data_IF_867634714160
#
_entry.id   IF_867634714160
#
_cell.length_a   1.000
_cell.length_b   1.000
_cell.length_c   1.000
_cell.angle_alpha   90.00
_cell.angle_beta   90.00
_cell.angle_gamma   90.00
#
_symmetry.space_group_name_H-M   'P 1'
#
loop_
_entity.id
_entity.type
_entity.pdbx_description
1 polymer ?
#
# COMPACT_ATOMS: atom_id res chain seq x y z
N UNK A 1 -9.65 -0.20 -19.98
CA UNK A 1 -9.29 -1.24 -19.38
C UNK A 1 -9.79 -0.24 -17.77
N UNK A 2 -10.49 -0.41 -17.04
CA UNK A 2 -10.75 -0.73 -16.09
C UNK A 2 -9.28 -0.57 -15.35
N UNK A 3 -8.85 0.73 -14.76
CA UNK A 3 -7.45 0.46 -14.08
C UNK A 3 -7.01 -0.31 -13.02
N UNK A 4 -6.00 -1.34 -12.77
CA UNK A 4 -5.97 -2.33 -12.29
C UNK A 4 -5.60 -2.23 -10.93
N UNK A 5 -6.71 -1.83 -10.44
CA UNK A 5 -6.81 -1.20 -8.69
C UNK A 5 -6.82 -2.12 -7.75
N UNK A 6 -6.36 -3.72 -8.25
CA UNK A 6 -6.68 -4.52 -7.36
C UNK A 6 -4.99 -4.46 -6.60
N UNK A 7 -4.02 -4.29 -7.38
CA UNK A 7 -2.82 -4.20 -6.72
C UNK A 7 -2.42 -2.90 -5.69
N UNK A 8 -3.37 -2.09 -5.96
CA UNK A 8 -3.21 -0.94 -4.83
C UNK A 8 -4.31 -1.50 -3.43
N UNK A 9 -5.13 -2.15 -3.94
CA UNK A 9 -5.72 -3.07 -2.74
C UNK A 9 -5.19 -3.91 -1.97
N UNK A 10 -4.45 -4.49 -2.49
CA UNK A 10 -3.14 -5.79 -1.99
C UNK A 10 -2.38 -4.72 -1.22
N UNK A 11 -1.50 -3.57 -1.82
CA UNK A 11 -0.75 -3.13 -0.49
C UNK A 11 -1.23 -2.20 -0.01
N UNK A 12 -2.55 -1.72 0.32
CA UNK A 12 -3.51 -1.26 1.27
C UNK A 12 -3.60 -2.34 2.15
N UNK A 13 -3.78 -3.69 1.73
CA UNK A 13 -4.29 -5.06 2.90
C UNK A 13 -3.16 -5.18 3.50
N UNK A 14 -1.91 -5.26 2.94
CA UNK A 14 -0.76 -5.70 3.38
C UNK A 14 -0.30 -4.93 4.32
N UNK A 15 0.00 -3.17 4.16
CA UNK A 15 0.20 -2.19 4.66
C UNK A 15 -1.05 -2.39 6.42
N UNK A 16 -1.88 -2.67 6.29
CA UNK A 16 -3.04 -2.70 7.32
C UNK A 16 -2.31 -4.00 8.16
N UNK A 17 -2.53 -5.11 7.57
CA UNK A 17 -2.14 -6.43 8.41
C UNK A 17 -0.18 -6.31 9.26
N UNK A 18 0.45 -5.58 8.38
CA UNK A 18 1.56 -5.50 9.30
C UNK A 18 1.68 -4.29 10.24
N UNK A 19 0.77 -3.19 10.20
CA UNK A 19 0.50 -2.41 11.07
C UNK A 19 0.29 -2.91 12.27
N UNK A 20 -0.74 -3.94 12.24
CA UNK A 20 -1.86 -4.74 13.30
C UNK A 20 -0.96 -5.65 13.42
N UNK A 21 0.28 -6.10 12.82
CA UNK A 21 1.30 -7.18 13.18
C UNK A 21 2.16 -6.68 14.13
N UNK A 22 3.04 -5.06 14.01
CA UNK A 22 3.56 -4.19 14.35
C UNK A 22 3.23 -3.89 15.79
N UNK A 23 1.80 -4.25 16.06
CA UNK A 23 1.12 -3.43 17.40
C UNK A 23 1.28 -4.82 18.25
N UNK A 24 0.60 -5.50 17.52
CA UNK A 24 0.72 -7.11 18.19
C UNK A 24 2.16 -8.11 19.00
N UNK A 25 2.66 -7.57 18.41
CA UNK A 25 4.26 -8.00 18.07
C UNK A 25 4.97 -6.72 19.72
N UNK A 26 4.22 -5.93 19.68
CA UNK A 26 5.31 -4.25 19.88
C UNK A 26 6.47 -4.21 19.30
N UNK A 27 6.74 -4.50 17.81
CA UNK A 27 8.19 -4.28 17.12
C UNK A 27 7.34 -2.93 16.41
N UNK A 28 8.36 -2.47 16.70
CA UNK A 28 8.34 -0.57 15.62
C UNK A 28 9.14 -0.50 14.36
N UNK A 29 9.89 -1.59 14.27
CA UNK A 29 10.39 -1.76 13.19
C UNK A 29 9.16 -2.57 11.69
N UNK A 30 8.52 -2.92 12.05
CA UNK A 30 6.87 -3.16 11.48
C UNK A 30 6.30 -2.42 11.04
N UNK A 31 5.98 -1.53 11.50
CA UNK A 31 5.50 -0.04 11.10
C UNK A 31 6.35 0.20 9.59
N UNK A 32 7.49 0.40 9.63
CA UNK A 32 7.90 0.93 8.68
C UNK A 32 7.95 0.03 7.18
N UNK A 33 7.84 -1.33 7.46
CA UNK A 33 7.11 -2.11 6.28
C UNK A 33 5.99 -1.60 5.77
N UNK A 34 4.62 -1.56 6.93
CA UNK A 34 3.54 -1.01 6.27
C UNK A 34 3.50 0.32 5.94
N UNK A 35 3.84 1.29 6.25
CA UNK A 35 4.58 2.69 5.85
C UNK A 35 5.23 2.13 4.04
N UNK A 36 6.15 1.53 3.96
CA UNK A 36 6.73 1.21 2.88
C UNK A 36 5.45 0.26 1.46
N UNK A 37 4.61 0.10 2.31
CA UNK A 37 3.57 -0.86 1.49
C UNK A 37 2.55 0.51 0.97
N UNK A 38 2.41 1.17 2.19
CA UNK A 38 1.55 2.67 1.57
C UNK A 38 1.99 3.15 0.76
N UNK A 39 3.39 3.38 0.66
CA UNK A 39 4.02 4.54 -0.69
C UNK A 39 3.96 3.69 -1.38
N UNK A 40 3.85 2.03 -1.63
CA UNK A 40 3.95 1.64 -3.08
C UNK A 40 2.32 1.55 -3.59
N UNK A 41 1.31 1.28 -2.91
CA UNK A 41 0.00 1.91 -2.90
C UNK A 41 0.33 3.21 -3.20
N UNK A 42 0.28 4.30 -3.00
CA UNK A 42 0.20 5.90 -3.54
C UNK A 42 0.73 6.05 -4.99
N UNK A 43 2.40 5.10 -5.13
CA UNK A 43 2.80 5.48 -6.18
C UNK A 43 1.97 5.03 -7.41
N UNK A 44 1.36 3.89 -7.39
CA UNK A 44 0.67 2.86 -7.89
C UNK A 44 -0.91 3.76 -8.64
N UNK A 45 -1.16 4.40 -7.19
CA UNK A 45 -2.47 5.26 -7.90
C UNK A 45 -2.09 6.63 -8.57
N UNK A 46 -1.09 7.09 -8.39
CA UNK A 46 -0.31 8.31 -8.81
C UNK A 46 -0.29 7.97 -10.57
N UNK A 47 0.14 6.58 -10.91
CA UNK A 47 0.52 6.45 -12.20
C UNK A 47 -0.39 6.31 -12.82
N UNK A 48 -1.29 5.72 -12.19
CA UNK A 48 -2.71 5.30 -12.49
C UNK A 48 -3.41 6.38 -12.99
N UNK A 49 -3.66 7.80 -12.35
CA UNK A 49 -4.24 8.88 -12.52
C UNK A 49 -3.53 9.44 -13.77
N UNK A 50 -1.87 9.51 -14.03
CA UNK A 50 -1.35 10.34 -14.79
C UNK A 50 -1.56 9.40 -16.53
N UNK A 51 -1.53 7.64 -16.56
CA UNK A 51 -2.47 6.59 -17.46
C UNK A 51 -3.51 7.33 -17.73
N UNK A 52 -4.16 7.74 -17.27
CA UNK A 52 -5.87 7.97 -17.31
C UNK A 52 -6.08 9.65 -18.10
N UNK A 53 -4.95 10.53 -17.75
CA UNK A 53 -4.89 11.57 -18.19
C UNK A 53 -4.59 11.67 -20.16
N UNK A 54 -3.42 10.82 -20.48
CA UNK A 54 -3.56 10.61 -21.58
C UNK A 54 -4.30 9.73 -22.78
#
# INVERSE_FOLDING_TARGET
MIGDYSSINDHLESARRLADNAETKADPAIYREAIDELVAAIRLLMRNSQESED
#
